data_IF_896473561369
#
_entry.id   IF_896473561369
#
_cell.length_a   1.000
_cell.length_b   1.000
_cell.length_c   1.000
_cell.angle_alpha   90.00
_cell.angle_beta   90.00
_cell.angle_gamma   90.00
#
_symmetry.space_group_name_H-M   'P 1'
#
loop_
_entity.id
_entity.type
_entity.pdbx_description
1 polymer ?
#
# COMPACT_ATOMS: atom_id res chain seq x y z
N UNK A 1 28.29 23.82 9.67
CA UNK A 1 27.98 22.73 8.88
C UNK A 1 27.57 21.03 9.60
N UNK A 2 27.37 21.26 10.62
CA UNK A 2 27.48 19.66 11.32
C UNK A 2 26.08 19.87 13.08
N UNK A 3 24.62 19.60 12.29
CA UNK A 3 24.07 20.02 13.38
C UNK A 3 22.83 18.87 12.90
N UNK A 4 22.86 18.44 11.79
CA UNK A 4 21.30 17.74 11.25
C UNK A 4 21.25 16.13 11.15
N UNK A 5 22.55 15.26 12.21
CA UNK A 5 21.96 14.47 12.18
C UNK A 5 22.42 13.46 13.81
N UNK A 6 21.35 13.58 14.77
CA UNK A 6 21.49 12.58 15.46
C UNK A 6 19.90 12.46 16.64
N UNK A 7 19.13 12.77 15.30
CA UNK A 7 17.56 12.73 16.64
C UNK A 7 17.10 10.79 16.13
N UNK A 8 18.08 10.29 16.89
CA UNK A 8 17.49 8.89 17.45
C UNK A 8 16.22 8.84 18.18
N UNK A 9 15.06 8.48 17.25
CA UNK A 9 13.62 8.73 17.92
C UNK A 9 13.68 7.90 18.62
N UNK A 10 13.68 8.07 20.28
CA UNK A 10 13.23 6.90 21.52
C UNK A 10 12.23 7.01 21.00
N UNK A 11 11.62 5.63 21.22
CA UNK A 11 10.21 5.06 21.42
C UNK A 11 9.38 5.74 22.03
N UNK A 12 8.45 6.58 21.66
CA UNK A 12 7.48 7.13 22.29
C UNK A 12 6.57 5.99 22.86
N UNK A 13 6.73 5.23 23.86
CA UNK A 13 6.10 4.63 25.05
C UNK A 13 4.20 4.96 25.26
N UNK A 14 4.24 6.39 25.39
CA UNK A 14 3.07 6.56 25.92
C UNK A 14 2.11 6.79 24.41
N UNK A 15 2.58 6.98 22.86
CA UNK A 15 2.11 6.94 21.86
C UNK A 15 1.74 5.43 21.31
N UNK A 16 2.63 4.91 21.44
CA UNK A 16 2.54 3.13 21.46
C UNK A 16 1.38 2.48 22.10
N UNK A 17 1.31 3.14 23.65
CA UNK A 17 0.52 2.79 24.35
C UNK A 17 -1.44 2.97 23.71
N UNK A 18 -1.16 4.33 23.47
CA UNK A 18 -2.04 5.33 22.61
C UNK A 18 -2.88 4.18 21.64
N UNK A 19 -1.47 3.29 20.62
CA UNK A 19 -1.87 3.19 19.23
C UNK A 19 -2.63 1.94 19.82
N UNK A 20 -2.45 0.93 20.33
CA UNK A 20 -2.61 -0.56 20.97
C UNK A 20 -4.05 0.18 21.53
N UNK A 21 -4.62 0.42 22.33
CA UNK A 21 -5.68 1.03 22.79
C UNK A 21 -6.33 1.17 21.68
N UNK A 22 -6.44 2.41 20.82
CA UNK A 22 -7.28 2.39 19.76
C UNK A 22 -7.51 1.20 19.24
N UNK A 23 -6.35 0.37 18.50
CA UNK A 23 -6.60 -0.72 17.57
C UNK A 23 -7.55 -1.56 18.38
N UNK A 24 -7.22 -1.54 19.13
CA UNK A 24 -8.66 -2.63 20.47
C UNK A 24 -9.62 -2.18 20.12
N UNK A 25 -9.80 -1.02 20.73
CA UNK A 25 -11.26 0.22 20.71
C UNK A 25 -12.02 -0.38 19.14
N UNK A 26 -11.15 0.01 18.18
CA UNK A 26 -11.69 -0.17 16.55
C UNK A 26 -11.90 -1.43 16.42
N UNK A 27 -11.35 -2.50 16.63
CA UNK A 27 -11.83 -4.68 16.71
C UNK A 27 -12.78 -4.74 17.96
N UNK A 28 -13.90 -3.56 18.85
CA UNK A 28 -14.70 -3.88 19.70
C UNK A 28 -14.18 -4.74 21.25
N UNK A 29 -12.49 -4.94 21.38
CA UNK A 29 -12.18 -6.02 22.22
C UNK A 29 -11.91 -5.24 23.55
N UNK A 30 -12.46 -5.81 24.66
CA UNK A 30 -12.30 -5.49 25.48
C UNK A 30 -10.92 -5.87 26.18
N UNK A 31 -9.97 -5.29 27.83
CA UNK A 31 -9.06 -5.82 27.54
C UNK A 31 -8.84 -7.16 28.35
N UNK A 32 -9.89 -7.87 28.65
CA UNK A 32 -9.80 -9.37 28.88
C UNK A 32 -10.12 -10.37 27.63
N UNK A 33 -11.06 -9.72 26.39
CA UNK A 33 -11.25 -10.36 25.30
C UNK A 33 -9.49 -10.14 24.44
N UNK A 34 -8.61 -9.01 24.88
CA UNK A 34 -6.80 -9.25 23.87
C UNK A 34 -6.24 -9.87 25.19
N UNK A 35 -6.86 -9.78 26.23
CA UNK A 35 -5.81 -11.15 26.99
C UNK A 35 -5.71 -12.19 26.79
N UNK A 36 -7.01 -12.31 26.57
CA UNK A 36 -7.45 -13.83 26.14
C UNK A 36 -6.94 -14.46 24.43
N UNK A 37 -7.12 -13.57 24.22
CA UNK A 37 -6.38 -13.99 22.38
C UNK A 37 -4.70 -13.72 22.67
N UNK A 38 -4.30 -12.54 23.04
CA UNK A 38 -2.77 -12.61 22.95
C UNK A 38 -2.07 -13.18 23.79
N UNK A 39 -2.70 -13.92 25.15
CA UNK A 39 -1.64 -14.82 26.12
C UNK A 39 -1.46 -14.02 27.25
N UNK A 40 -1.72 -12.15 27.18
CA UNK A 40 -1.08 -11.22 28.15
C UNK A 40 -1.97 -10.90 28.89
N UNK A 41 -1.31 -11.10 30.22
CA UNK A 41 -2.67 -10.60 31.09
C UNK A 41 -2.79 -8.85 30.81
N UNK A 42 -4.54 -8.84 31.98
CA UNK A 42 -5.10 -7.80 31.38
C UNK A 42 -4.26 -7.02 32.31
N UNK A 43 -3.64 -7.49 33.58
CA UNK A 43 -2.77 -5.72 34.30
C UNK A 43 -1.35 -5.43 33.35
N UNK A 44 -1.23 -6.38 32.82
CA UNK A 44 -0.04 -5.73 31.78
C UNK A 44 -0.43 -5.36 30.50
N UNK A 45 -1.67 -5.73 29.82
CA UNK A 45 -1.84 -4.87 28.41
C UNK A 45 -2.22 -3.58 29.30
N UNK A 46 -3.01 -3.13 30.25
CA UNK A 46 -3.40 -1.93 31.12
C UNK A 46 -2.12 -0.90 31.10
N UNK A 47 -0.90 -1.77 32.00
CA UNK A 47 0.08 -0.79 32.16
C UNK A 47 0.76 -0.52 30.82
N UNK A 48 1.04 -1.29 29.72
CA UNK A 48 1.21 -1.03 28.57
C UNK A 48 0.83 0.15 27.61
N UNK A 49 -0.63 -0.19 27.56
CA UNK A 49 -1.53 1.44 26.66
C UNK A 49 -1.93 2.76 27.62
N UNK A 50 -1.14 2.03 28.91
CA UNK A 50 -1.21 4.18 29.71
C UNK A 50 0.18 4.54 29.75
N UNK A 51 1.25 4.01 28.33
CA UNK A 51 2.24 4.24 28.57
C UNK A 51 3.49 4.01 29.56
N UNK A 52 2.78 3.01 31.10
CA UNK A 52 3.66 3.44 32.20
C UNK A 52 4.92 1.86 32.03
N UNK A 53 4.44 0.57 30.58
CA UNK A 53 5.62 -0.14 30.64
C UNK A 53 5.88 -0.27 29.24
N UNK A 54 7.42 -0.44 29.15
CA UNK A 54 7.64 -1.04 28.01
C UNK A 54 7.48 -2.56 27.81
N UNK A 55 6.81 -3.26 27.01
CA UNK A 55 6.94 -4.26 26.40
C UNK A 55 7.98 -4.80 25.92
N UNK A 56 8.40 -6.08 26.05
CA UNK A 56 9.59 -6.91 25.18
C UNK A 56 8.81 -7.00 23.98
N UNK A 57 9.96 -7.01 23.02
CA UNK A 57 9.31 -7.74 21.65
C UNK A 57 8.39 -9.03 21.44
N UNK A 58 8.86 -9.37 22.53
CA UNK A 58 7.55 -10.54 22.58
C UNK A 58 6.41 -10.74 23.11
N UNK A 59 6.11 -9.79 24.20
CA UNK A 59 4.78 -9.14 24.48
C UNK A 59 4.72 -8.16 23.36
N UNK A 60 5.04 -7.46 22.54
CA UNK A 60 4.45 -6.73 21.33
C UNK A 60 4.22 -7.66 20.19
N UNK A 61 5.03 -9.26 19.89
CA UNK A 61 4.52 -9.99 19.10
C UNK A 61 3.05 -10.31 19.10
N UNK A 62 2.71 -10.88 20.38
CA UNK A 62 1.75 -11.44 20.68
C UNK A 62 0.43 -10.63 20.72
N UNK A 63 0.62 -9.17 21.14
CA UNK A 63 -0.23 -7.92 20.95
C UNK A 63 -0.88 -7.89 19.37
N UNK A 64 0.63 -7.48 18.89
CA UNK A 64 0.44 -7.42 17.73
C UNK A 64 -0.38 -8.51 16.63
N UNK A 65 0.18 -10.04 16.53
CA UNK A 65 -0.97 -10.85 16.40
C UNK A 65 -2.56 -10.90 17.16
N UNK A 66 -2.36 -11.08 18.37
CA UNK A 66 -3.79 -10.37 18.74
C UNK A 66 -4.98 -9.64 17.64
N UNK A 67 -4.13 -8.63 17.78
CA UNK A 67 -4.62 -7.10 16.97
C UNK A 67 -4.50 -7.16 15.47
N UNK A 68 -4.26 -8.27 15.11
CA UNK A 68 -4.34 -8.64 13.02
C UNK A 68 -3.53 -7.45 12.82
N UNK A 69 -2.45 -7.14 13.33
CA UNK A 69 -1.28 -6.08 12.73
C UNK A 69 0.29 -6.83 12.66
N UNK A 70 0.99 -5.47 12.16
CA UNK A 70 2.09 -6.24 12.87
C UNK A 70 3.10 -5.01 13.75
N UNK A 71 4.25 -5.44 14.23
CA UNK A 71 4.86 -5.08 15.25
C UNK A 71 5.32 -3.64 14.61
N UNK A 72 5.65 -3.21 13.06
CA UNK A 72 6.15 -1.97 12.47
C UNK A 72 5.08 -1.52 12.81
N UNK A 73 3.72 -1.77 12.54
CA UNK A 73 2.74 -0.65 12.92
C UNK A 73 2.02 -0.23 13.78
N UNK A 74 2.73 -1.63 14.58
CA UNK A 74 2.40 -0.85 16.50
C UNK A 74 3.54 0.58 16.77
N UNK A 75 4.68 0.27 16.44
CA UNK A 75 5.55 0.93 16.88
C UNK A 75 6.11 2.21 15.86
N UNK A 76 5.57 2.21 14.88
CA UNK A 76 5.73 3.38 13.87
C UNK A 76 4.91 4.13 14.31
N UNK A 77 5.40 5.80 14.16
CA UNK A 77 4.81 6.52 14.45
C UNK A 77 3.64 7.18 13.07
N UNK A 78 2.36 7.21 13.81
CA UNK A 78 1.11 7.75 12.94
C UNK A 78 1.97 8.89 12.35
N UNK A 79 3.51 9.50 12.04
CA UNK A 79 3.71 11.23 12.06
C UNK A 79 3.94 10.67 10.73
N UNK A 80 3.86 10.30 9.38
CA UNK A 80 3.43 10.48 8.11
C UNK A 80 2.71 11.52 8.01
N UNK A 81 2.91 12.47 7.11
CA UNK A 81 1.63 13.44 6.83
C UNK A 81 0.99 13.23 6.43
N UNK A 82 -0.30 13.82 6.81
CA UNK A 82 -1.67 13.85 6.55
C UNK A 82 -1.99 14.30 5.14
N UNK A 83 -1.14 15.11 4.19
CA UNK A 83 -0.69 15.60 3.14
C UNK A 83 0.57 15.09 2.64
N UNK A 84 0.48 14.71 1.35
CA UNK A 84 1.63 14.36 1.07
C UNK A 84 1.64 14.84 -0.44
N UNK A 85 1.69 16.06 -1.11
CA UNK A 85 1.92 16.38 -2.65
C UNK A 85 3.29 16.08 -3.40
N UNK A 86 3.05 15.37 -4.41
CA UNK A 86 3.72 14.94 -4.82
C UNK A 86 4.04 15.65 -6.60
N UNK A 87 4.75 16.75 -6.65
CA UNK A 87 4.84 17.42 -7.94
C UNK A 87 5.15 17.37 -9.09
N UNK A 88 4.56 17.25 -10.16
CA UNK A 88 4.89 16.21 -11.38
C UNK A 88 6.28 16.21 -11.45
N UNK A 89 7.04 17.53 -11.13
CA UNK A 89 8.68 17.52 -11.08
C UNK A 89 9.72 16.67 -10.40
N UNK A 90 8.96 15.90 -9.33
CA UNK A 90 9.18 14.86 -8.32
C UNK A 90 8.96 13.71 -8.48
N UNK A 91 7.80 13.65 -9.35
CA UNK A 91 7.29 11.79 -9.53
C UNK A 91 8.81 10.76 -10.68
N UNK A 92 8.40 9.91 -10.41
CA UNK A 92 9.30 9.57 -10.40
C UNK A 92 9.13 8.70 -12.05
N UNK A 93 9.50 9.21 -13.19
CA UNK A 93 9.48 8.38 -14.56
C UNK A 93 10.08 7.31 -15.06
N UNK A 94 9.97 6.05 -15.77
CA UNK A 94 10.63 4.99 -15.83
C UNK A 94 10.11 5.18 -17.94
N UNK A 95 11.35 5.94 -18.40
CA UNK A 95 11.08 5.40 -20.15
C UNK A 95 11.37 4.06 -20.61
N UNK A 96 10.79 3.77 -21.31
CA UNK A 96 11.56 1.77 -21.95
C UNK A 96 11.47 2.52 -23.18
N UNK A 97 12.91 2.17 -23.93
CA UNK A 97 12.94 2.16 -25.33
C UNK A 97 11.96 1.63 -26.43
N UNK A 98 11.24 0.59 -25.73
CA UNK A 98 9.73 0.02 -26.47
C UNK A 98 8.91 0.98 -26.78
N UNK A 99 9.00 2.20 -26.32
CA UNK A 99 8.19 3.35 -26.47
C UNK A 99 7.31 3.21 -25.02
N UNK A 100 7.51 3.10 -23.98
CA UNK A 100 6.41 3.05 -22.72
C UNK A 100 7.14 3.97 -21.61
N UNK A 101 6.32 4.75 -21.49
CA UNK A 101 6.39 6.19 -20.10
C UNK A 101 5.21 5.71 -19.18
N UNK A 102 6.50 5.47 -18.09
CA UNK A 102 5.49 5.15 -16.76
C UNK A 102 6.08 6.44 -15.69
N UNK A 103 5.19 7.16 -14.88
CA UNK A 103 5.05 7.92 -14.04
C UNK A 103 4.36 7.67 -12.79
N UNK A 104 4.87 7.39 -11.34
CA UNK A 104 4.55 7.12 -10.15
C UNK A 104 4.10 8.32 -9.83
N UNK A 105 2.51 8.45 -9.43
CA UNK A 105 1.85 9.52 -9.07
C UNK A 105 1.78 9.49 -7.46
N UNK A 106 1.69 8.51 -7.19
CA UNK A 106 1.54 8.20 -5.32
C UNK A 106 2.92 8.08 -4.87
N UNK A 107 3.01 8.81 -3.51
CA UNK A 107 3.77 8.75 -2.58
C UNK A 107 4.44 7.31 -2.18
N UNK A 108 5.51 7.19 -1.76
CA UNK A 108 5.82 5.69 -1.42
C UNK A 108 5.57 5.89 0.48
N UNK A 109 4.66 5.52 1.28
CA UNK A 109 4.70 5.73 2.56
C UNK A 109 4.42 4.50 3.63
N UNK A 110 5.00 4.45 4.78
CA UNK A 110 4.58 3.81 5.45
C UNK A 110 2.99 3.06 5.59
N UNK A 111 2.83 1.85 5.57
CA UNK A 111 1.31 1.52 5.37
C UNK A 111 0.24 2.02 4.67
N UNK A 112 0.87 2.30 3.40
CA UNK A 112 0.29 2.58 2.06
C UNK A 112 -0.03 1.75 1.53
N UNK A 113 -0.42 0.94 0.98
CA UNK A 113 -0.40 0.09 0.10
C UNK A 113 -0.95 -0.26 -1.50
N UNK A 114 -1.15 0.85 -1.59
CA UNK A 114 -1.34 1.21 -2.89
C UNK A 114 -0.17 2.24 -3.68
N UNK A 115 -0.09 1.80 -5.25
CA UNK A 115 0.34 2.28 -5.98
C UNK A 115 -0.34 2.88 -6.97
N UNK A 116 -0.25 4.85 -7.50
CA UNK A 116 -0.97 4.68 -8.60
C UNK A 116 -0.19 5.64 -9.65
N UNK A 117 -0.39 5.13 -10.86
CA UNK A 117 1.11 5.04 -11.74
C UNK A 117 -0.23 6.36 -13.38
N UNK A 118 0.56 6.97 -13.87
CA UNK A 118 0.28 6.76 -15.30
C UNK A 118 0.85 6.56 -16.64
N UNK A 119 0.72 5.90 -16.81
CA UNK A 119 1.30 5.24 -18.38
C UNK A 119 0.63 5.62 -19.43
N UNK A 120 1.77 6.05 -20.38
CA UNK A 120 1.93 5.92 -22.02
C UNK A 120 2.39 5.14 -22.51
N UNK A 121 1.85 4.96 -23.59
CA UNK A 121 2.16 3.38 -24.64
C UNK A 121 1.74 4.19 -25.92
N UNK A 122 3.37 4.10 -26.83
CA UNK A 122 3.35 4.61 -28.30
C UNK A 122 2.61 3.34 -28.88
N UNK A 123 2.49 4.22 -30.49
CA UNK A 123 1.49 3.60 -31.12
C UNK A 123 2.00 1.78 -31.42
N UNK A 124 1.34 0.84 -31.57
CA UNK A 124 1.81 -0.60 -31.64
C UNK A 124 2.48 -1.35 -30.48
N UNK A 125 2.77 -0.18 -29.45
CA UNK A 125 3.53 -1.14 -28.49
C UNK A 125 2.61 -2.31 -27.61
N UNK A 126 3.50 -3.37 -27.26
CA UNK A 126 2.93 -4.54 -26.51
C UNK A 126 3.78 -4.29 -25.38
N UNK A 127 3.43 -3.97 -24.29
CA UNK A 127 4.33 -4.36 -22.85
C UNK A 127 4.71 -5.91 -22.78
N UNK A 128 3.88 -6.51 -22.76
CA UNK A 128 4.13 -8.08 -22.50
C UNK A 128 3.02 -8.46 -21.56
N UNK A 129 3.46 -9.64 -20.60
CA UNK A 129 2.39 -10.66 -20.45
C UNK A 129 3.38 -10.14 -18.92
N UNK A 130 2.39 -9.88 -17.85
CA UNK A 130 3.03 -9.68 -16.17
C UNK A 130 2.45 -11.01 -15.82
N UNK A 131 2.98 -11.50 -14.74
CA UNK A 131 2.57 -12.32 -13.89
C UNK A 131 1.04 -12.18 -12.72
N UNK A 132 0.23 -13.07 -12.68
CA UNK A 132 -0.28 -12.86 -11.75
C UNK A 132 0.12 -12.30 -9.89
N UNK A 133 -0.33 -11.04 -9.57
CA UNK A 133 -0.13 -10.97 -7.88
C UNK A 133 -0.50 -11.48 -7.36
N UNK A 134 -0.61 -11.26 -6.02
CA UNK A 134 -0.69 -12.41 -4.74
C UNK A 134 -2.14 -11.76 -4.51
N UNK A 135 -2.60 -13.30 -4.39
CA UNK A 135 -3.92 -13.61 -4.27
C UNK A 135 -4.70 -12.42 -3.17
N UNK A 136 -6.20 -11.79 -3.13
CA UNK A 136 -6.94 -10.46 -2.74
C UNK A 136 -5.75 -9.27 -3.09
N UNK A 137 -4.96 -8.80 -4.20
CA UNK A 137 -4.53 -7.54 -5.23
C UNK A 137 -5.56 -7.57 -6.07
N UNK A 138 -6.16 -6.14 -6.40
CA UNK A 138 -7.04 -5.28 -6.63
C UNK A 138 -6.48 -4.01 -7.69
N UNK A 139 -7.26 -4.29 -9.08
CA UNK A 139 -6.72 -2.91 -10.04
C UNK A 139 -7.53 -2.23 -10.36
N UNK A 140 -7.43 -1.36 -10.31
CA UNK A 140 -8.30 -0.05 -11.25
C UNK A 140 -7.53 0.51 -12.14
N UNK A 141 -8.26 0.95 -13.43
CA UNK A 141 -7.83 1.34 -14.51
C UNK A 141 -8.22 2.31 -15.29
N UNK A 142 -8.34 2.73 -15.77
CA UNK A 142 -8.88 4.02 -16.68
C UNK A 142 -8.37 4.75 -17.51
N UNK A 143 -9.19 4.99 -18.57
CA UNK A 143 -8.04 5.01 -20.24
C UNK A 143 -8.40 6.92 -20.68
N UNK A 144 -7.66 7.27 -20.03
CA UNK A 144 -7.27 9.28 -20.38
C UNK A 144 -7.44 8.96 -22.00
N UNK A 145 -6.88 8.51 -23.22
CA UNK A 145 -6.65 8.68 -24.08
C UNK A 145 -6.44 7.56 -25.15
N UNK A 146 -6.72 7.21 -26.26
CA UNK A 146 -6.35 6.42 -27.10
C UNK A 146 -7.40 4.90 -26.69
N UNK A 147 -6.98 3.64 -27.01
CA UNK A 147 -7.66 2.57 -26.67
C UNK A 147 -6.83 1.51 -26.33
N UNK A 148 -6.89 1.19 -25.48
CA UNK A 148 -6.03 0.26 -24.37
C UNK A 148 -6.69 -1.32 -25.03
N UNK A 149 -5.68 -2.01 -25.13
CA UNK A 149 -5.75 -3.47 -24.93
C UNK A 149 -5.28 -4.11 -23.71
N UNK A 150 -6.61 -5.09 -22.73
CA UNK A 150 -6.24 -4.92 -21.39
C UNK A 150 -6.03 -6.66 -22.09
N UNK A 151 -5.23 -7.83 -21.61
CA UNK A 151 -5.56 -8.88 -21.36
C UNK A 151 -5.67 -9.48 -20.06
N UNK A 152 -6.37 -10.23 -19.75
CA UNK A 152 -6.50 -10.80 -18.18
C UNK A 152 -6.87 -12.21 -18.35
N UNK A 153 -6.05 -12.95 -17.75
CA UNK A 153 -5.41 -14.41 -18.30
C UNK A 153 -5.81 -14.81 -20.02
N UNK A 154 -6.87 -15.21 -20.16
CA UNK A 154 -7.01 -15.58 -21.46
C UNK A 154 -8.27 -14.65 -22.30
N UNK A 155 -8.99 -13.62 -21.72
CA UNK A 155 -9.68 -12.39 -22.00
C UNK A 155 -9.13 -11.37 -22.24
N UNK A 156 -9.34 -10.93 -23.12
CA UNK A 156 -9.14 -9.39 -24.06
C UNK A 156 -10.14 -8.56 -23.54
N UNK A 157 -9.92 -7.71 -23.56
CA UNK A 157 -11.02 -6.13 -23.25
C UNK A 157 -10.21 -5.11 -24.24
N UNK A 158 -11.11 -4.95 -24.84
CA UNK A 158 -10.89 -3.27 -25.47
C UNK A 158 -11.39 -1.98 -24.96
N UNK A 159 -10.41 -0.78 -24.18
CA UNK A 159 -10.65 -0.16 -23.68
C UNK A 159 -10.85 1.51 -24.29
N UNK A 160 -12.03 2.16 -24.34
CA UNK A 160 -11.86 3.30 -25.22
C UNK A 160 -11.52 4.34 -24.48
N UNK A 161 -10.99 5.75 -24.86
CA UNK A 161 -10.67 6.95 -23.67
C UNK A 161 -12.03 6.97 -23.17
N UNK A 162 -12.19 6.96 -21.50
CA UNK A 162 -13.35 7.70 -20.90
C UNK A 162 -13.81 6.30 -19.89
N UNK A 163 -13.13 5.07 -20.78
CA UNK A 163 -13.72 3.70 -19.86
C UNK A 163 -13.02 3.10 -18.74
N UNK A 164 -13.11 2.56 -17.82
CA UNK A 164 -12.93 2.16 -16.71
C UNK A 164 -13.05 0.96 -16.44
N UNK A 165 -12.10 0.03 -15.75
CA UNK A 165 -11.85 -1.36 -15.70
C UNK A 165 -12.12 -1.72 -14.07
N UNK A 166 -12.61 -2.37 -13.49
CA UNK A 166 -11.88 -3.30 -11.97
C UNK A 166 -11.60 -4.29 -12.37
N UNK A 167 -10.36 -5.02 -11.71
CA UNK A 167 -10.25 -6.25 -11.70
C UNK A 167 -9.55 -7.09 -10.35
N UNK A 168 -9.40 -8.38 -10.71
CA UNK A 168 -8.56 -9.10 -9.48
C UNK A 168 -7.63 -9.18 -9.58
N UNK A 169 -6.43 -8.68 -9.21
CA UNK A 169 -4.53 -8.78 -10.20
C UNK A 169 -4.41 -10.00 -9.59
N UNK A 170 -5.02 -11.16 -9.12
CA UNK A 170 -4.62 -12.55 -9.16
C UNK A 170 -4.66 -13.24 -10.13
N UNK A 171 -4.50 -12.51 -11.18
CA UNK A 171 -4.15 -13.43 -12.50
C UNK A 171 -3.48 -12.81 -13.54
N UNK A 172 -2.76 -13.47 -14.42
CA UNK A 172 -1.74 -12.68 -15.41
C UNK A 172 -2.36 -12.13 -16.38
N UNK A 173 -1.75 -10.83 -16.59
CA UNK A 173 -2.52 -9.56 -17.33
C UNK A 173 -0.78 -9.01 -18.03
N UNK A 174 -1.79 -8.44 -19.08
CA UNK A 174 -0.55 -7.60 -20.37
C UNK A 174 -1.38 -6.22 -20.81
N UNK A 175 -0.68 -5.54 -21.63
CA UNK A 175 -1.31 -4.28 -21.59
C UNK A 175 -0.86 -4.31 -23.29
N UNK A 176 -1.28 -3.56 -24.18
CA UNK A 176 -1.16 -3.33 -26.16
C UNK A 176 -1.85 -2.08 -26.39
N UNK A 177 -0.94 -1.45 -27.01
CA UNK A 177 -1.81 -0.49 -27.82
C UNK A 177 -1.60 -0.57 -29.47
N UNK A 178 -3.19 -1.27 -30.04
CA UNK A 178 -2.58 -1.71 -31.12
C UNK A 178 -3.33 -0.39 -32.19
N UNK A 179 -3.50 0.75 -31.73
CA UNK A 179 -4.23 1.78 -32.47
C UNK A 179 -3.22 2.64 -33.24
N UNK A 180 -3.14 3.72 -33.58
CA UNK A 180 -2.25 4.71 -34.54
C UNK A 180 -1.86 5.67 -33.33
N UNK A 181 -2.23 6.06 -32.49
CA UNK A 181 -1.89 7.10 -31.71
C UNK A 181 -1.63 6.55 -30.09
N UNK A 182 -0.94 7.69 -29.12
CA UNK A 182 -0.36 7.29 -28.45
C UNK A 182 -1.95 6.53 -27.23
N UNK A 183 -1.86 5.55 -26.04
CA UNK A 183 -2.55 4.99 -25.17
C UNK A 183 -2.23 5.88 -24.20
N UNK A 184 -2.76 6.28 -23.63
CA UNK A 184 -3.02 6.78 -21.94
C UNK A 184 -3.63 6.43 -21.04
N UNK A 185 -3.17 5.76 -20.34
CA UNK A 185 -4.16 5.26 -18.86
C UNK A 185 -3.53 5.25 -17.42
N UNK A 186 -4.70 5.34 -15.94
CA UNK A 186 -4.18 5.66 -14.92
C UNK A 186 -4.56 4.11 -14.35
N UNK A 187 -3.75 3.51 -13.68
CA UNK A 187 -3.37 2.30 -12.75
C UNK A 187 -3.49 2.47 -11.30
N UNK A 188 -4.18 1.97 -10.36
CA UNK A 188 -4.26 1.71 -9.31
C UNK A 188 -4.17 0.65 -8.62
N UNK A 189 -3.18 0.40 -8.67
CA UNK A 189 -3.01 -1.21 -7.55
C UNK A 189 -2.91 -1.29 -6.35
N UNK A 190 -3.54 -2.16 -5.52
CA UNK A 190 -3.93 -2.39 -4.08
C UNK A 190 -3.08 -3.90 -3.74
N UNK A 191 -1.94 -3.66 -3.85
CA UNK A 191 -1.25 -5.29 -4.07
C UNK A 191 -1.54 -5.61 -2.50
N UNK A 192 -1.73 -6.57 -1.95
CA UNK A 192 -2.40 -7.25 -0.87
C UNK A 192 -1.25 -7.40 -0.26
N UNK A 193 -1.10 -6.83 1.11
CA UNK A 193 -0.08 -7.40 1.96
C UNK A 193 0.26 -8.68 2.52
N UNK A 194 1.90 -9.01 2.19
CA UNK A 194 2.33 -10.30 2.61
C UNK A 194 1.72 -10.46 4.04
N UNK A 195 1.43 -11.31 4.86
CA UNK A 195 0.56 -11.35 6.23
C UNK A 195 1.78 -12.48 6.44
#
# INVERSE_FOLDING_TARGET
MEDAMQMSAALDIAALGRRIRNLRKRRELSLQALSERSGVSTSMLSTVERGKRIPTILILSQIATALDTSIARLVDEETGPRVVIVRAAEQRVIKDPAGIERRTLSPVLPGVEFEMMRTTMEPGVDAGTFPAHRAGSREYLAVEQGTLILTLAKTIYELHAGDSIYYEGDCSHGYRNDGDVPCTYYLVMDIAASR
#
